data_IF_604934394199
#
_entry.id   IF_604934394199
#
_cell.length_a   1.000
_cell.length_b   1.000
_cell.length_c   1.000
_cell.angle_alpha   90.00
_cell.angle_beta   90.00
_cell.angle_gamma   90.00
#
_symmetry.space_group_name_H-M   'P 1'
#
loop_
_entity.id
_entity.type
_entity.pdbx_description
1 polymer ?
#
# COMPACT_ATOMS: atom_id res chain seq x y z
N UNK A 1 -5.31 -2.30 9.59
CA UNK A 1 -6.04 -3.50 8.82
C UNK A 1 -5.71 -4.57 9.45
N UNK A 2 -4.85 -4.88 10.14
CA UNK A 2 -4.90 -6.57 11.01
C UNK A 2 -5.83 -6.89 12.42
N UNK A 3 -6.02 -5.91 13.15
CA UNK A 3 -6.84 -5.60 14.24
C UNK A 3 -8.40 -5.54 13.40
N UNK A 4 -8.89 -4.78 12.75
CA UNK A 4 -9.85 -5.19 12.39
C UNK A 4 -10.40 -6.25 11.67
N UNK A 5 -9.14 -6.79 10.59
CA UNK A 5 -9.74 -8.10 10.21
C UNK A 5 -10.16 -9.62 11.39
N UNK A 6 -8.90 -8.90 12.30
CA UNK A 6 -9.22 -9.91 13.46
C UNK A 6 -10.50 -10.27 14.78
N UNK A 7 -10.74 -8.81 14.85
CA UNK A 7 -12.19 -8.73 14.90
C UNK A 7 -13.30 -9.50 14.40
N UNK A 8 -13.07 -9.20 13.01
CA UNK A 8 -14.22 -10.24 12.11
C UNK A 8 -13.92 -11.60 12.08
N UNK A 9 -13.44 -11.59 12.85
CA UNK A 9 -13.39 -13.42 12.73
C UNK A 9 -12.14 -14.20 12.04
N UNK A 10 -11.22 -13.35 11.30
CA UNK A 10 -10.04 -13.47 10.32
C UNK A 10 -9.10 -14.25 11.31
N UNK A 11 -8.38 -14.98 10.60
CA UNK A 11 -6.54 -15.72 11.20
C UNK A 11 -6.14 -14.74 10.28
N UNK A 12 -5.02 -14.13 11.04
CA UNK A 12 -4.30 -12.62 10.64
C UNK A 12 -2.45 -13.59 10.21
N UNK A 13 -1.97 -13.21 9.58
CA UNK A 13 -0.41 -13.57 9.49
C UNK A 13 -0.36 -12.23 9.26
N UNK A 14 0.79 -11.10 10.33
CA UNK A 14 1.83 -10.17 10.21
C UNK A 14 2.66 -10.06 9.42
N UNK A 15 3.16 -9.67 8.68
CA UNK A 15 4.64 -9.56 7.45
C UNK A 15 5.15 -8.34 7.65
N UNK A 16 5.83 -7.86 8.85
CA UNK A 16 7.17 -6.57 8.29
C UNK A 16 8.69 -6.85 9.34
N UNK A 17 9.24 -5.67 8.68
CA UNK A 17 11.02 -6.06 9.35
C UNK A 17 11.21 -5.64 10.76
N UNK A 18 10.30 -5.05 11.43
CA UNK A 18 10.42 -5.08 12.96
C UNK A 18 9.45 -6.12 13.75
N UNK A 19 10.18 -6.98 14.27
CA UNK A 19 9.71 -8.86 14.82
C UNK A 19 9.38 -8.02 15.93
N UNK A 20 9.67 -7.25 16.91
CA UNK A 20 9.07 -6.26 18.01
C UNK A 20 7.49 -6.28 17.92
N UNK A 21 7.36 -5.28 17.27
CA UNK A 21 6.11 -4.75 17.26
C UNK A 21 4.98 -5.50 16.57
N UNK A 22 5.18 -6.93 15.76
CA UNK A 22 4.87 -7.78 15.53
C UNK A 22 4.47 -8.38 16.51
N UNK A 23 5.02 -8.96 16.89
CA UNK A 23 4.87 -9.83 18.56
C UNK A 23 4.04 -9.00 19.07
N UNK A 24 4.13 -8.03 19.52
CA UNK A 24 3.15 -7.36 20.49
C UNK A 24 1.71 -7.04 19.69
N UNK A 25 2.04 -7.21 18.38
CA UNK A 25 0.46 -6.73 17.86
C UNK A 25 -0.47 -8.14 17.73
N UNK A 26 0.69 -9.21 17.07
CA UNK A 26 0.01 -10.88 18.03
C UNK A 26 -0.07 -11.08 18.54
N UNK A 27 0.33 -10.62 19.78
CA UNK A 27 -0.45 -10.90 21.32
C UNK A 27 -1.55 -10.03 21.68
N UNK A 28 -1.15 -8.57 21.03
CA UNK A 28 -2.83 -8.13 21.33
C UNK A 28 -3.87 -8.41 20.71
N UNK A 29 -4.00 -9.19 19.94
CA UNK A 29 -4.60 -10.13 19.10
C UNK A 29 -5.55 -11.07 19.32
N UNK A 30 -4.83 -11.83 19.76
CA UNK A 30 -5.08 -13.41 20.98
C UNK A 30 -4.91 -12.88 22.06
N UNK A 31 -4.77 -11.78 22.79
CA UNK A 31 -5.42 -11.38 24.08
C UNK A 31 -6.98 -11.05 23.65
N UNK A 32 -7.67 -10.63 22.44
CA UNK A 32 -9.10 -9.95 22.31
C UNK A 32 -9.85 -11.42 21.86
N UNK A 33 -8.88 -12.46 21.80
CA UNK A 33 -9.56 -13.70 21.20
C UNK A 33 -9.63 -14.14 19.86
N UNK A 34 -9.04 -13.26 18.97
CA UNK A 34 -8.51 -13.55 17.94
C UNK A 34 -7.06 -14.58 17.31
N UNK A 35 -7.06 -14.92 16.08
CA UNK A 35 -6.02 -15.66 15.63
C UNK A 35 -5.08 -14.75 14.85
N UNK A 36 -3.73 -15.01 15.11
CA UNK A 36 -2.29 -14.03 14.93
C UNK A 36 -1.58 -15.00 14.78
N UNK A 37 -1.00 -14.67 13.66
CA UNK A 37 0.79 -15.51 13.44
C UNK A 37 1.71 -14.18 12.70
N UNK A 38 3.09 -13.96 12.85
CA UNK A 38 3.87 -12.90 12.34
C UNK A 38 4.77 -13.62 11.90
N UNK A 39 5.59 -13.38 10.74
CA UNK A 39 6.63 -13.62 10.47
C UNK A 39 7.83 -12.14 10.04
N UNK A 40 8.95 -12.14 10.36
CA UNK A 40 9.81 -10.86 10.33
C UNK A 40 10.11 -11.46 8.31
N UNK A 41 9.93 -10.00 7.97
CA UNK A 41 10.34 -9.83 6.18
C UNK A 41 10.42 -9.05 6.18
N UNK A 42 11.76 -8.73 5.02
CA UNK A 42 12.23 -7.79 4.12
C UNK A 42 11.26 -8.02 3.21
N UNK A 43 10.29 -7.16 2.64
CA UNK A 43 9.34 -7.49 0.70
C UNK A 43 10.96 -7.14 -0.21
N UNK A 44 11.57 -6.77 0.15
CA UNK A 44 12.38 -6.62 -0.99
C UNK A 44 13.32 -8.18 -1.17
N UNK A 45 13.37 -8.85 -0.65
CA UNK A 45 13.70 -10.43 -0.59
C UNK A 45 12.86 -11.56 -0.93
N UNK A 46 12.99 -11.79 -2.01
CA UNK A 46 11.59 -12.75 -2.41
C UNK A 46 11.86 -13.78 -1.56
N UNK A 47 12.54 -14.55 -0.59
CA UNK A 47 13.02 -15.45 0.09
C UNK A 47 12.09 -15.56 0.84
N UNK A 48 12.33 -14.26 1.95
CA UNK A 48 11.58 -14.07 2.99
C UNK A 48 9.97 -13.61 2.60
N UNK A 49 9.53 -13.04 1.40
CA UNK A 49 8.36 -12.89 1.09
C UNK A 49 7.72 -14.53 1.03
N UNK A 50 8.49 -15.69 0.31
CA UNK A 50 8.16 -16.96 0.34
C UNK A 50 8.03 -17.55 1.70
N UNK A 51 9.00 -17.42 2.69
CA UNK A 51 8.72 -18.08 4.04
C UNK A 51 7.24 -16.85 5.09
N UNK A 52 7.17 -15.67 4.66
CA UNK A 52 5.79 -15.09 5.18
C UNK A 52 4.75 -15.68 4.30
N UNK A 53 4.44 -16.66 2.99
CA UNK A 53 3.53 -16.83 3.24
C UNK A 53 2.97 -18.43 3.18
N UNK A 54 4.35 -18.90 3.41
CA UNK A 54 4.90 -20.23 3.90
C UNK A 54 4.05 -20.55 5.59
N UNK A 55 4.63 -19.30 6.19
CA UNK A 55 3.87 -19.39 7.33
C UNK A 55 2.56 -19.20 7.64
N UNK A 56 1.85 -18.30 6.33
CA UNK A 56 0.35 -18.38 6.55
C UNK A 56 -0.55 -19.85 6.28
N UNK A 57 0.43 -20.59 5.39
CA UNK A 57 -0.34 -22.02 4.93
C UNK A 57 0.09 -23.15 6.04
N UNK A 58 0.98 -22.83 6.47
CA UNK A 58 1.63 -23.95 7.76
C UNK A 58 1.09 -23.47 8.87
N UNK A 59 -0.29 -22.43 9.50
CA UNK A 59 -0.39 -21.77 10.57
C UNK A 59 -2.03 -21.53 10.59
N UNK A 60 -2.54 -21.45 8.74
CA UNK A 60 -3.91 -21.63 8.83
C UNK A 60 -4.58 -22.29 7.82
N UNK A 61 -3.80 -23.22 7.07
CA UNK A 61 -4.01 -24.38 6.01
C UNK A 61 -4.08 -23.33 4.47
N UNK A 62 -4.39 -21.61 4.59
CA UNK A 62 -3.93 -21.53 3.08
C UNK A 62 -4.34 -19.94 3.28
N UNK A 63 -4.51 -19.33 2.39
CA UNK A 63 -4.80 -17.96 1.94
C UNK A 63 -6.31 -17.36 1.42
N UNK A 64 -6.68 -16.54 1.59
CA UNK A 64 -8.05 -16.33 1.14
C UNK A 64 -7.67 -14.70 0.77
N UNK A 65 -6.95 -13.78 1.74
CA UNK A 65 -6.97 -12.47 1.23
C UNK A 65 -5.27 -12.22 1.17
N UNK A 66 -4.62 -11.31 0.24
CA UNK A 66 -3.09 -11.49 0.22
C UNK A 66 -3.33 -9.23 0.27
N UNK A 67 -2.78 -8.69 1.01
CA UNK A 67 -2.48 -7.66 1.64
C UNK A 67 -1.22 -7.19 1.45
N UNK A 68 -1.10 -6.44 0.37
CA UNK A 68 0.25 -5.55 -0.32
C UNK A 68 0.26 -4.31 0.08
N UNK A 69 0.62 -3.76 1.59
CA UNK A 69 0.91 -2.67 2.19
C UNK A 69 2.01 -2.36 2.43
N UNK A 70 3.02 -2.81 2.55
CA UNK A 70 4.14 -2.41 2.50
C UNK A 70 4.55 -1.37 1.74
N UNK A 71 5.65 -0.09 2.02
CA UNK A 71 5.62 0.83 1.35
C UNK A 71 6.28 2.34 1.95
N UNK A 72 7.18 2.68 1.16
CA UNK A 72 7.43 4.17 1.55
C UNK A 72 7.05 4.85 0.71
N UNK A 73 7.73 6.37 0.76
CA UNK A 73 7.51 7.19 0.15
C UNK A 73 8.62 8.37 0.17
N UNK A 74 8.59 9.91 -0.82
CA UNK A 74 9.55 10.28 -0.66
C UNK A 74 8.81 11.86 -0.85
N UNK A 75 10.21 12.88 -0.63
CA UNK A 75 9.60 14.31 -0.72
C UNK A 75 11.11 15.14 -1.40
N UNK A 76 11.26 14.87 -2.34
CA UNK A 76 12.11 15.80 -2.89
C UNK A 76 11.69 16.03 -4.72
N UNK A 77 12.21 17.06 -5.15
CA UNK A 77 12.11 17.07 -6.71
C UNK A 77 13.08 15.89 -7.35
N UNK A 78 12.73 15.99 -8.75
CA UNK A 78 13.45 14.74 -9.32
C UNK A 78 15.32 15.23 -9.52
N UNK A 79 15.24 16.72 -9.58
CA UNK A 79 16.29 17.41 -10.16
C UNK A 79 17.31 17.18 -8.99
N UNK A 80 17.17 17.26 -7.05
CA UNK A 80 17.51 16.99 -6.61
C UNK A 80 17.61 15.53 -5.84
N UNK A 81 17.00 14.52 -6.00
CA UNK A 81 16.72 13.21 -5.40
C UNK A 81 17.95 12.49 -6.12
N UNK A 82 18.71 11.64 -5.25
CA UNK A 82 19.43 10.84 -5.54
C UNK A 82 18.91 8.82 -6.11
N UNK A 83 19.61 8.73 -7.33
CA UNK A 83 18.59 7.60 -7.90
C UNK A 83 18.51 6.28 -7.38
N UNK A 84 19.48 6.12 -5.96
CA UNK A 84 18.98 5.22 -5.09
C UNK A 84 18.00 5.30 -4.42
N UNK A 85 17.35 6.54 -4.24
CA UNK A 85 15.68 6.19 -3.62
C UNK A 85 15.12 5.99 -4.34
N UNK A 86 14.99 6.24 -5.73
CA UNK A 86 14.08 5.72 -6.30
C UNK A 86 13.84 4.42 -6.91
N UNK A 87 15.12 3.61 -6.76
CA UNK A 87 15.76 2.50 -6.72
C UNK A 87 14.67 1.83 -5.28
N UNK A 88 14.88 2.37 -4.13
CA UNK A 88 14.60 1.90 -2.91
C UNK A 88 12.99 1.92 -3.20
N UNK A 89 12.46 3.08 -3.38
CA UNK A 89 11.47 2.95 -3.64
C UNK A 89 10.38 2.08 -4.88
N UNK A 90 10.86 1.38 -5.63
CA UNK A 90 10.95 0.40 -6.73
C UNK A 90 10.60 -0.60 -5.92
N UNK A 91 12.08 -1.03 -5.61
CA UNK A 91 11.99 -2.17 -4.24
C UNK A 91 11.01 -2.78 -3.64
N UNK A 92 10.76 -1.76 -2.67
CA UNK A 92 9.92 -1.89 -1.77
C UNK A 92 8.25 -1.92 -1.95
N UNK A 93 7.59 -0.98 -2.77
CA UNK A 93 6.30 -0.49 -3.06
C UNK A 93 5.88 -1.44 -4.33
N UNK A 94 6.79 -1.73 -5.44
CA UNK A 94 6.46 -2.22 -6.89
C UNK A 94 6.80 -3.64 -6.16
N UNK A 95 8.72 -4.09 -6.30
CA UNK A 95 9.00 -5.60 -6.12
C UNK A 95 8.73 -6.28 -5.21
N UNK A 96 8.41 -5.55 -3.85
CA UNK A 96 7.66 -6.22 -2.99
C UNK A 96 6.08 -6.63 -2.86
N UNK A 97 5.62 -6.17 -3.55
CA UNK A 97 4.32 -6.73 -4.35
C UNK A 97 4.41 -7.72 -5.11
N UNK A 98 4.99 -7.32 -5.79
CA UNK A 98 5.57 -8.61 -6.97
C UNK A 98 5.94 -10.03 -6.38
N UNK A 99 6.92 -9.83 -5.46
CA UNK A 99 7.03 -11.17 -5.03
C UNK A 99 6.17 -11.80 -3.72
N UNK A 100 5.83 -11.33 -2.87
CA UNK A 100 4.39 -11.98 -1.72
C UNK A 100 3.32 -12.35 -3.15
N UNK A 101 3.34 -11.46 -4.30
CA UNK A 101 1.91 -12.11 -5.25
C UNK A 101 2.34 -13.07 -6.15
N UNK A 102 4.08 -13.07 -6.47
CA UNK A 102 4.24 -14.82 -7.02
C UNK A 102 4.31 -15.67 -6.61
N UNK A 103 4.51 -15.79 -4.71
CA UNK A 103 4.46 -16.86 -3.85
C UNK A 103 3.02 -16.88 -3.02
N UNK A 104 1.81 -16.24 -3.12
CA UNK A 104 0.84 -16.30 -2.48
C UNK A 104 -0.03 -16.97 -3.99
N UNK A 105 -0.18 -16.61 -5.28
CA UNK A 105 -0.89 -16.40 -6.34
C UNK A 105 -1.51 -18.04 -6.29
N UNK A 106 -0.82 -19.32 -5.87
CA UNK A 106 -1.41 -20.47 -6.13
C UNK A 106 -2.54 -20.59 -5.37
N UNK A 107 -2.34 -20.43 -3.61
CA UNK A 107 -3.48 -20.55 -2.88
C UNK A 107 -4.62 -19.68 -2.94
N UNK A 108 -4.03 -18.25 -3.80
CA UNK A 108 -5.58 -17.76 -3.67
C UNK A 108 -6.60 -17.80 -5.03
N UNK A 109 -5.58 -18.90 -5.99
CA UNK A 109 -6.54 -19.08 -7.22
C UNK A 109 -7.19 -20.24 -6.45
N UNK A 110 -6.63 -21.29 -5.59
CA UNK A 110 -7.48 -22.50 -4.87
C UNK A 110 -8.67 -21.77 -4.08
N UNK A 111 -8.49 -20.58 -3.46
CA UNK A 111 -9.57 -20.09 -2.66
C UNK A 111 -10.33 -19.72 -3.26
N UNK A 112 -10.06 -19.13 -4.68
CA UNK A 112 -10.77 -18.00 -5.44
C UNK A 112 -10.69 -16.77 -4.53
N UNK A 113 -9.71 -16.47 -3.73
CA UNK A 113 -9.16 -15.10 -3.14
C UNK A 113 -9.36 -13.99 -3.68
N UNK A 114 -8.47 -13.09 -2.78
CA UNK A 114 -8.08 -11.60 -3.10
C UNK A 114 -6.58 -11.49 -3.11
N UNK A 115 -6.23 -10.60 -3.88
CA UNK A 115 -4.96 -9.73 -3.60
C UNK A 115 -5.78 -7.98 -3.64
N UNK A 116 -4.72 -7.17 -2.34
CA UNK A 116 -5.25 -6.70 -2.59
C UNK A 116 -3.96 -5.13 -2.48
N UNK A 117 -3.57 -4.54 -3.64
CA UNK A 117 -2.25 -3.47 -3.40
C UNK A 117 -2.65 -1.98 -2.93
N UNK A 118 -2.33 -1.57 -1.87
CA UNK A 118 -2.27 -0.63 -1.27
C UNK A 118 -1.59 0.28 -2.01
N UNK A 119 -2.18 1.07 -2.73
CA UNK A 119 -1.56 2.41 -3.94
C UNK A 119 -1.89 3.51 -3.44
N UNK A 120 -2.10 4.44 -3.91
CA UNK A 120 -2.49 5.88 -3.63
C UNK A 120 -3.25 6.85 -4.49
N UNK A 121 -3.57 7.91 -4.63
CA UNK A 121 -3.96 8.78 -5.35
C UNK A 121 -2.68 8.85 -6.33
N UNK A 122 -1.15 9.14 -5.94
CA UNK A 122 0.23 9.17 -6.97
C UNK A 122 -0.04 8.12 -7.80
N UNK A 123 -0.68 6.93 -7.40
CA UNK A 123 -0.73 6.07 -8.55
C UNK A 123 -1.66 6.00 -9.28
N UNK A 124 -2.53 6.86 -9.66
CA UNK A 124 -3.64 7.33 -10.72
C UNK A 124 -3.24 8.74 -11.11
N UNK A 125 -2.35 9.66 -10.20
CA UNK A 125 -1.90 10.72 -11.16
C UNK A 125 -0.45 11.37 -10.08
N UNK A 126 0.55 11.67 -11.00
CA UNK A 126 1.48 12.44 -10.64
C UNK A 126 1.27 13.32 -10.24
N UNK A 127 1.97 12.80 -8.57
CA UNK A 127 2.51 14.62 -7.92
C UNK A 127 3.65 15.03 -7.45
N UNK A 128 3.88 16.48 -7.61
CA UNK A 128 5.08 17.12 -7.29
C UNK A 128 5.87 16.50 -6.19
N UNK A 129 7.60 16.69 -6.33
CA UNK A 129 8.12 16.16 -4.91
C UNK A 129 7.63 14.71 -5.01
N UNK A 130 7.03 14.04 -5.69
CA UNK A 130 6.82 12.25 -5.48
C UNK A 130 7.34 11.36 -6.23
N UNK A 131 8.40 11.83 -7.68
CA UNK A 131 8.13 11.51 -8.80
C UNK A 131 8.50 9.60 -8.35
N UNK A 132 9.58 9.31 -7.84
CA UNK A 132 9.71 7.48 -7.75
C UNK A 132 8.55 6.56 -6.97
N UNK A 133 7.80 7.77 -5.47
CA UNK A 133 6.55 7.29 -5.22
C UNK A 133 5.67 6.92 -6.11
N UNK A 134 5.42 8.32 -6.89
CA UNK A 134 4.05 8.11 -7.58
C UNK A 134 4.58 6.73 -8.94
N UNK A 135 5.59 6.79 -9.55
CA UNK A 135 6.10 5.66 -10.25
C UNK A 135 6.07 4.18 -9.84
N UNK A 136 6.43 4.38 -8.77
CA UNK A 136 6.40 3.07 -8.03
C UNK A 136 4.80 2.51 -7.90
N UNK A 137 3.92 3.18 -7.69
CA UNK A 137 2.53 3.27 -7.44
C UNK A 137 1.76 3.02 -9.02
N UNK A 138 2.16 3.86 -9.70
CA UNK A 138 1.98 3.27 -10.87
C UNK A 138 2.57 2.12 -11.51
N UNK A 139 3.29 1.84 -11.10
CA UNK A 139 3.94 0.12 -11.71
C UNK A 139 2.98 -0.97 -10.76
N UNK A 140 3.34 -0.61 -9.34
CA UNK A 140 1.92 -1.44 -8.58
C UNK A 140 0.85 -1.86 -9.16
N UNK A 141 -0.15 -0.62 -9.91
CA UNK A 141 -1.08 -0.62 -10.43
C UNK A 141 -1.34 -1.29 -11.73
N UNK A 142 -0.10 -1.29 -12.58
CA UNK A 142 -0.20 -1.76 -14.16
C UNK A 142 -0.06 -3.29 -13.85
N UNK A 143 0.54 -3.57 -12.65
CA UNK A 143 1.47 -5.07 -12.76
C UNK A 143 -0.19 -5.85 -12.41
N UNK A 144 -1.11 -5.39 -10.94
CA UNK A 144 -2.31 -5.89 -10.54
C UNK A 144 -3.31 -5.90 -11.64
N UNK A 145 -3.56 -4.98 -12.45
CA UNK A 145 -4.47 -4.63 -13.21
C UNK A 145 -4.28 -5.97 -14.76
N UNK A 146 -2.99 -6.15 -14.72
CA UNK A 146 -2.52 -7.19 -15.68
C UNK A 146 -2.76 -8.67 -14.96
N UNK A 147 -2.25 -9.43 -13.27
CA UNK A 147 -2.52 -10.05 -13.02
C UNK A 147 -4.05 -10.30 -12.48
N UNK A 148 -4.61 -9.64 -12.41
CA UNK A 148 -6.34 -9.59 -12.44
C UNK A 148 -7.15 -10.48 -13.94
N UNK A 149 -6.36 -10.14 -15.16
CA UNK A 149 -7.07 -9.89 -16.77
C UNK A 149 -6.32 -11.93 -16.85
N UNK A 150 -5.34 -11.59 -16.28
CA UNK A 150 -4.65 -13.23 -16.58
C UNK A 150 -5.11 -14.06 -15.81
N UNK A 151 -5.83 -13.66 -14.53
CA UNK A 151 -6.23 -14.19 -13.82
C UNK A 151 -8.26 -15.08 -13.99
N UNK A 152 -9.01 -14.12 -14.74
CA UNK A 152 -10.17 -14.00 -14.85
C UNK A 152 -11.17 -15.06 -15.10
N UNK A 153 -10.60 -16.26 -15.71
CA UNK A 153 -10.94 -17.39 -15.26
C UNK A 153 -10.97 -18.87 -14.35
N UNK A 154 -10.04 -18.18 -13.19
CA UNK A 154 -9.70 -18.85 -12.40
C UNK A 154 -10.32 -18.15 -11.15
N UNK A 155 -11.30 -17.22 -11.04
CA UNK A 155 -11.97 -16.30 -10.02
C UNK A 155 -11.32 -15.74 -8.73
N UNK A 156 -10.21 -15.23 -9.52
CA UNK A 156 -9.27 -14.36 -8.29
C UNK A 156 -9.85 -13.34 -8.41
N UNK A 157 -9.94 -12.40 -7.12
CA UNK A 157 -10.43 -11.30 -7.09
C UNK A 157 -8.83 -10.20 -6.79
N UNK A 158 -8.73 -8.90 -7.58
CA UNK A 158 -7.65 -8.13 -7.47
C UNK A 158 -8.13 -6.81 -7.29
N UNK A 159 -7.47 -6.14 -6.45
CA UNK A 159 -8.12 -4.80 -5.81
C UNK A 159 -6.79 -3.98 -5.70
N UNK A 160 -7.33 -2.69 -6.63
CA UNK A 160 -5.96 -1.69 -6.18
C UNK A 160 -7.22 -0.52 -5.64
N UNK A 161 -6.35 -0.46 -4.20
CA UNK A 161 -7.04 0.68 -3.23
C UNK A 161 -6.26 1.75 -3.53
N UNK A 162 -6.22 3.00 -3.29
CA UNK A 162 -5.88 4.38 -3.34
C UNK A 162 -6.54 4.60 -2.58
N UNK A 163 -5.97 4.69 -0.82
CA UNK A 163 -6.23 5.63 0.19
C UNK A 163 -5.33 7.47 -0.03
N UNK A 164 -6.52 8.65 0.47
CA UNK A 164 -5.94 9.12 0.18
C UNK A 164 -4.87 10.09 1.78
N UNK A 165 -4.96 10.77 1.80
CA UNK A 165 -3.73 11.79 3.33
C UNK A 165 -4.62 10.55 4.75
N UNK A 166 -3.87 9.84 4.65
CA UNK A 166 -3.53 8.68 6.15
C UNK A 166 -2.61 9.44 7.03
N UNK A 167 -3.73 9.46 8.45
CA UNK A 167 -2.93 9.74 9.45
C UNK A 167 -1.95 8.69 9.66
N UNK A 168 -0.49 7.96 9.48
CA UNK A 168 0.42 7.20 9.07
C UNK A 168 1.97 7.17 9.61
N UNK A 169 2.65 7.00 9.92
CA UNK A 169 3.94 6.73 9.66
C UNK A 169 4.73 7.16 8.66
N UNK A 170 3.79 6.41 7.71
CA UNK A 170 5.08 6.95 5.98
C UNK A 170 5.13 7.96 5.54
N UNK A 171 5.30 9.25 6.64
CA UNK A 171 5.14 10.55 5.88
C UNK A 171 6.14 10.54 6.89
N UNK A 172 6.18 10.39 8.39
CA UNK A 172 7.30 10.83 8.93
C UNK A 172 8.45 10.06 8.47
N UNK A 173 8.55 8.97 7.64
CA UNK A 173 9.28 8.08 7.10
C UNK A 173 10.01 8.54 5.78
N UNK A 174 9.12 9.17 5.47
CA UNK A 174 9.25 9.61 3.69
C UNK A 174 10.53 9.77 3.60
N UNK A 175 11.47 9.82 2.15
CA UNK A 175 12.50 9.82 2.01
C UNK A 175 12.82 11.03 1.30
N UNK A 176 13.98 11.95 2.17
CA UNK A 176 14.57 13.24 1.27
C UNK A 176 15.27 12.88 -0.01
N UNK A 177 16.11 13.90 -0.81
CA UNK A 177 16.85 13.65 -2.01
C UNK A 177 17.88 12.53 -1.36
N UNK A 178 18.60 12.78 -0.34
CA UNK A 178 19.85 12.54 -0.08
C UNK A 178 19.12 10.58 0.08
N UNK A 179 17.85 10.12 0.36
CA UNK A 179 17.09 9.04 0.94
C UNK A 179 17.94 8.76 2.80
N UNK A 180 17.54 9.76 3.35
CA UNK A 180 17.28 10.22 4.90
C UNK A 180 15.75 10.49 5.47
N UNK A 181 15.15 9.94 6.44
CA UNK A 181 13.85 10.10 6.37
C UNK A 181 13.79 11.64 7.10
N UNK A 182 12.71 11.98 6.57
CA UNK A 182 12.04 13.25 6.88
C UNK A 182 11.94 13.78 8.05
N UNK A 183 11.40 12.59 9.18
CA UNK A 183 11.46 13.10 10.77
C UNK A 183 10.07 13.94 10.83
N UNK A 184 8.93 14.66 10.18
CA UNK A 184 8.19 15.44 9.68
C UNK A 184 6.96 15.42 9.38
N UNK A 185 5.53 15.87 9.65
CA UNK A 185 4.96 15.90 8.68
C UNK A 185 4.62 17.16 8.64
N UNK A 186 4.16 17.64 7.34
CA UNK A 186 3.97 19.06 7.20
C UNK A 186 2.06 19.20 6.90
N UNK A 187 2.00 18.19 7.34
CA UNK A 187 0.48 18.71 7.28
C UNK A 187 -0.48 18.05 8.44
N UNK A 188 -1.68 18.64 8.90
CA UNK A 188 -2.55 18.57 10.27
C UNK A 188 -3.35 16.95 10.09
N UNK A 189 -2.67 16.08 10.94
CA UNK A 189 -3.26 14.97 11.02
C UNK A 189 -4.63 14.51 11.35
N UNK A 190 -4.93 15.71 12.16
CA UNK A 190 -6.74 15.48 12.82
C UNK A 190 -7.55 15.75 11.43
N UNK A 191 -6.93 16.21 10.26
CA UNK A 191 -8.21 16.43 9.20
C UNK A 191 -7.76 15.22 7.78
N UNK A 192 -7.26 14.13 8.58
CA UNK A 192 -6.74 12.42 7.45
C UNK A 192 -7.96 11.79 8.17
N UNK A 193 -7.75 10.71 7.30
CA UNK A 193 -8.52 9.31 7.32
C UNK A 193 -7.51 8.77 8.36
N UNK A 194 -8.11 7.82 9.34
CA UNK A 194 -7.82 6.98 10.12
C UNK A 194 -7.40 5.86 9.58
N UNK A 195 -6.03 4.95 10.06
CA UNK A 195 -5.77 3.83 9.91
C UNK A 195 -7.41 3.06 10.06
N UNK A 196 -7.65 3.14 10.60
CA UNK A 196 -9.13 2.33 10.89
C UNK A 196 -10.38 2.44 9.92
N UNK A 197 -10.24 3.75 9.43
CA UNK A 197 -11.38 3.93 8.21
C UNK A 197 -10.60 3.46 7.57
N UNK A 198 -9.38 3.23 6.50
CA UNK A 198 -9.01 2.78 5.65
C UNK A 198 -9.13 1.28 5.75
N UNK A 199 -8.90 0.59 6.65
CA UNK A 199 -9.21 -0.78 7.24
C UNK A 199 -10.40 -1.17 6.96
N UNK A 200 -11.34 -0.78 6.89
CA UNK A 200 -13.07 -0.83 6.89
C UNK A 200 -13.42 -0.72 5.90
N UNK A 201 -12.83 0.40 4.70
CA UNK A 201 -13.38 0.55 3.36
C UNK A 201 -12.51 -0.60 2.67
N UNK A 202 -11.35 -1.11 2.89
CA UNK A 202 -10.33 -2.26 1.97
C UNK A 202 -11.26 -3.02 2.21
N UNK A 203 -11.87 -3.44 3.69
CA UNK A 203 -12.69 -4.98 3.86
C UNK A 203 -13.96 -4.72 3.08
N UNK A 204 -14.77 -3.67 2.51
CA UNK A 204 -15.66 -3.64 2.28
C UNK A 204 -15.49 -3.66 0.78
N UNK A 205 -14.61 -3.28 0.21
CA UNK A 205 -13.99 -3.25 -1.52
C UNK A 205 -13.62 -4.86 -1.57
N UNK A 206 -13.00 -5.63 -0.44
CA UNK A 206 -13.01 -6.97 -0.84
C UNK A 206 -14.25 -7.75 -0.79
N UNK A 207 -14.94 -7.47 0.05
CA UNK A 207 -16.47 -8.12 0.09
C UNK A 207 -17.34 -7.99 -0.72
N UNK A 208 -17.40 -6.77 -1.46
CA UNK A 208 -17.89 -6.22 -3.00
C UNK A 208 -17.17 -6.55 -3.90
N UNK A 209 -15.68 -7.29 -3.80
CA UNK A 209 -15.12 -7.82 -5.13
C UNK A 209 -14.73 -6.52 -5.99
N UNK A 210 -14.44 -5.08 -5.40
CA UNK A 210 -14.47 -3.92 -6.23
C UNK A 210 -12.66 -4.13 -6.94
N UNK A 211 -12.93 -3.46 -8.54
CA UNK A 211 -11.31 -3.35 -8.62
C UNK A 211 -10.54 -2.44 -8.44
N UNK A 212 -11.10 -1.39 -8.19
CA UNK A 212 -10.34 0.36 -8.29
C UNK A 212 -11.55 0.92 -6.34
N UNK A 213 -10.54 0.74 -5.49
CA UNK A 213 -10.95 1.52 -4.43
C UNK A 213 -10.97 2.89 -4.27
N UNK A 214 -11.33 3.93 -4.33
CA UNK A 214 -10.70 5.06 -4.44
C UNK A 214 -11.61 5.46 -3.25
N UNK A 215 -11.07 6.12 -1.93
CA UNK A 215 -11.57 6.29 -0.76
C UNK A 215 -12.37 7.53 -0.40
N UNK A 216 -11.56 8.93 -1.19
CA UNK A 216 -11.82 10.28 -0.62
C UNK A 216 -12.44 10.83 -2.04
N UNK A 217 -13.40 12.04 -1.80
CA UNK A 217 -13.80 12.38 -3.14
C UNK A 217 -12.90 13.38 -3.84
N UNK A 218 -11.85 13.44 -3.00
CA UNK A 218 -10.78 14.07 -3.94
C UNK A 218 -9.78 12.79 -4.90
N UNK A 219 -9.99 11.58 -4.58
CA UNK A 219 -9.40 10.62 -5.46
C UNK A 219 -10.11 10.51 -6.25
N UNK A 220 -11.24 10.47 -6.42
CA UNK A 220 -12.39 10.22 -7.32
C UNK A 220 -12.25 11.19 -8.37
N UNK A 221 -12.53 12.45 -7.91
CA UNK A 221 -12.54 13.95 -8.58
C UNK A 221 -10.97 13.86 -9.73
N UNK A 222 -9.91 13.44 -9.04
CA UNK A 222 -9.05 13.41 -9.36
C UNK A 222 -8.87 12.20 -10.82
N UNK A 223 -9.30 11.00 -10.45
CA UNK A 223 -9.06 9.72 -11.35
C UNK A 223 -10.38 10.19 -12.83
N UNK A 224 -11.33 11.01 -12.17
CA UNK A 224 -12.63 11.10 -13.47
C UNK A 224 -11.54 12.16 -14.02
N UNK A 225 -11.38 13.35 -13.49
CA UNK A 225 -10.66 14.76 -14.50
C UNK A 225 -9.83 14.48 -14.96
N UNK A 226 -8.87 13.54 -14.62
CA UNK A 226 -7.77 13.42 -15.61
C UNK A 226 -8.09 12.67 -16.79
N UNK A 227 -9.16 12.19 -17.21
CA UNK A 227 -9.86 11.05 -18.23
C UNK A 227 -10.17 12.37 -19.32
N UNK A 228 -10.29 14.14 -18.45
CA UNK A 228 -10.92 14.66 -19.84
C UNK A 228 -9.93 16.26 -19.47
N UNK A 229 -9.50 16.68 -18.45
CA UNK A 229 -8.72 17.93 -18.11
C UNK A 229 -7.53 17.38 -17.73
N UNK A 230 -6.57 16.28 -18.13
CA UNK A 230 -4.90 16.19 -17.28
C UNK A 230 -4.45 17.46 -17.15
N UNK A 231 -4.12 18.61 -17.86
CA UNK A 231 -3.49 19.49 -17.57
C UNK A 231 -4.05 20.44 -16.21
N UNK A 232 -5.25 20.38 -16.22
CA UNK A 232 -6.20 21.12 -15.34
C UNK A 232 -5.20 20.51 -13.88
N UNK A 233 -5.25 18.92 -13.50
CA UNK A 233 -4.96 18.67 -12.27
C UNK A 233 -3.56 18.81 -12.38
N UNK A 234 -2.56 19.14 -13.64
CA UNK A 234 -0.85 19.11 -12.95
C UNK A 234 -1.25 20.18 -12.85
N UNK A 235 -1.79 21.59 -13.38
CA UNK A 235 -1.76 22.78 -12.28
C UNK A 235 -2.41 23.09 -10.78
N UNK A 236 -3.22 22.30 -10.74
CA UNK A 236 -4.11 22.20 -9.23
C UNK A 236 -2.69 21.32 -8.35
N UNK A 237 -2.56 20.43 -8.68
CA UNK A 237 -1.19 19.69 -7.92
C UNK A 237 -0.02 20.52 -7.14
N UNK A 238 -0.02 21.00 -8.46
CA UNK A 238 1.27 21.72 -8.72
C UNK A 238 1.23 23.50 -7.55
N UNK A 239 -0.22 23.96 -8.10
CA UNK A 239 -0.14 24.63 -6.38
C UNK A 239 -0.54 24.45 -5.25
N UNK A 240 -1.32 23.20 -5.03
CA UNK A 240 -1.42 22.44 -3.77
C UNK A 240 -0.12 22.02 -2.88
N UNK A 241 0.46 21.45 -3.88
CA UNK A 241 1.82 21.38 -3.32
C UNK A 241 2.62 22.29 -3.11
N UNK A 242 2.79 23.17 -3.74
CA UNK A 242 4.02 24.58 -3.27
C UNK A 242 3.20 25.66 -2.44
N UNK A 243 2.11 25.11 -2.13
CA UNK A 243 1.35 25.61 -0.68
C UNK A 243 1.37 25.22 0.70
N UNK A 244 2.25 23.86 0.52
CA UNK A 244 2.83 23.10 1.92
C UNK A 244 4.05 23.27 2.30
N UNK A 245 4.23 23.94 3.47
CA UNK A 245 5.09 24.25 4.51
C UNK A 245 6.37 23.52 3.95
N UNK A 246 7.40 24.17 3.76
CA UNK A 246 8.75 23.02 3.63
C UNK A 246 8.73 22.43 2.46
N UNK A 247 7.64 23.06 0.95
CA UNK A 247 7.80 22.68 -0.09
C UNK A 247 9.20 22.76 -0.99
N UNK A 248 9.39 21.26 -1.35
CA UNK A 248 10.66 21.74 -2.24
C UNK A 248 10.28 22.31 -3.99
N UNK A 249 9.38 22.21 -3.91
CA UNK A 249 8.96 23.42 -5.29
C UNK A 249 9.08 25.19 -4.70
N UNK A 250 9.34 25.56 -4.10
CA UNK A 250 10.06 26.82 -3.48
C UNK A 250 11.09 27.18 -4.02
#
# INVERSE_FOLDING_TARGET
>A
MAKVYAAQGAKVVLGARNVQKLQLLAGDIRARGGQAAYCGVDVTKPEECRELIETAVREFGGIDVLICNAGISMRAIFDDVDLGVLHRLMDVNFWGTVNCCKFALPYLQASKGSVVGISSVAGLHGLPGRTGYSASKYAMTGFLETVRIENLKKGLHVMVACPGFTASNVRFSALTADGSSQGETPRDEAKMMTPEQVARIVIRGIEKRKRLCLMEAEGRATHFIKKFAPGFLDRMFYMVMAREPDSPLK
#
